data_IF_033558871525
#
_entry.id   IF_033558871525
#
_cell.length_a   1.000
_cell.length_b   1.000
_cell.length_c   1.000
_cell.angle_alpha   90.00
_cell.angle_beta   90.00
_cell.angle_gamma   90.00
#
_symmetry.space_group_name_H-M   'P 1'
#
loop_
_entity.id
_entity.type
_entity.pdbx_description
1 polymer ?
#
# COMPACT_ATOMS: atom_id res chain seq x y z
N UNK A 1 -15.25 -13.96 -1.30
CA UNK A 1 -16.25 -12.50 -0.94
C UNK A 1 -15.06 -11.75 -0.01
N UNK A 2 -15.09 -10.67 -0.58
CA UNK A 2 -14.40 -9.66 0.22
C UNK A 2 -15.39 -8.87 0.90
N UNK A 3 -14.82 -8.82 2.35
CA UNK A 3 -15.20 -8.67 3.97
C UNK A 3 -14.83 -6.84 3.76
N UNK A 4 -16.27 -5.85 4.01
CA UNK A 4 -16.40 -4.76 4.07
C UNK A 4 -16.06 -4.09 5.96
N UNK A 5 -15.18 -3.58 5.87
CA UNK A 5 -15.21 -3.31 7.79
C UNK A 5 -15.26 -1.64 7.48
N UNK A 6 -15.80 -1.57 9.01
CA UNK A 6 -16.09 0.08 9.29
C UNK A 6 -15.46 -0.35 10.90
N UNK A 7 -14.34 0.94 10.33
CA UNK A 7 -13.75 1.91 11.38
C UNK A 7 -13.79 3.00 12.00
N UNK A 8 -14.18 2.87 13.79
CA UNK A 8 -13.94 4.25 14.39
C UNK A 8 -13.04 5.23 14.60
N UNK A 9 -13.13 6.10 14.79
CA UNK A 9 -12.04 7.26 14.92
C UNK A 9 -11.56 7.08 16.29
N UNK A 10 -9.32 6.68 16.26
CA UNK A 10 -9.04 6.44 17.14
C UNK A 10 -8.75 4.66 17.29
N UNK A 11 -9.29 4.12 16.29
CA UNK A 11 -9.43 2.81 15.77
C UNK A 11 -8.14 2.04 15.29
N UNK A 12 -7.43 1.35 15.79
CA UNK A 12 -6.10 1.15 15.15
C UNK A 12 -7.02 -0.35 14.13
N UNK A 13 -6.66 -0.28 12.98
CA UNK A 13 -6.86 -1.63 12.12
C UNK A 13 -5.63 -2.22 12.10
N UNK A 14 -4.82 -2.45 12.32
CA UNK A 14 -3.30 -2.99 12.64
C UNK A 14 -2.42 -2.00 13.07
N UNK A 15 -1.48 -2.73 14.40
CA UNK A 15 -0.45 -2.27 14.90
C UNK A 15 1.16 -2.80 14.07
N UNK A 16 2.01 -1.75 14.59
CA UNK A 16 3.44 -1.78 13.63
C UNK A 16 4.06 -3.19 14.59
N UNK A 17 4.73 -4.07 13.71
CA UNK A 17 5.17 -5.41 14.60
C UNK A 17 4.11 -6.68 14.12
N UNK A 18 2.74 -6.14 14.30
CA UNK A 18 1.76 -7.41 13.72
C UNK A 18 2.36 -8.59 12.62
N UNK A 19 1.45 -9.77 12.56
CA UNK A 19 1.84 -10.56 11.26
C UNK A 19 0.79 -10.01 10.35
N UNK A 20 0.82 -9.42 9.07
CA UNK A 20 0.43 -9.56 7.75
C UNK A 20 -0.33 -11.11 7.25
N UNK A 21 -1.53 -10.36 6.93
CA UNK A 21 -2.23 -11.50 6.00
C UNK A 21 -3.73 -10.86 5.13
N UNK A 22 -3.43 -9.51 5.41
CA UNK A 22 -4.73 -9.20 4.20
C UNK A 22 -4.05 -7.70 3.56
N UNK A 23 -4.46 -7.18 3.05
CA UNK A 23 -4.07 -5.51 2.81
C UNK A 23 -5.59 -5.20 2.65
N UNK A 24 -5.38 -3.67 2.55
CA UNK A 24 -7.24 -2.63 2.77
C UNK A 24 -7.10 -1.60 1.51
N UNK A 25 -8.41 -1.53 1.13
CA UNK A 25 -8.52 -0.91 0.05
C UNK A 25 -9.33 0.21 0.61
N UNK A 26 -9.56 1.81 1.26
CA UNK A 26 -10.10 2.92 1.50
C UNK A 26 -10.98 2.89 0.70
N UNK A 27 -12.60 2.68 0.99
CA UNK A 27 -13.53 3.04 0.33
C UNK A 27 -13.89 4.54 0.90
N UNK A 28 -13.88 5.13 2.10
CA UNK A 28 -14.55 5.90 2.51
C UNK A 28 -13.15 6.51 4.24
N UNK A 29 -13.09 7.74 3.92
CA UNK A 29 -12.44 8.31 5.69
C UNK A 29 -10.84 8.54 4.94
N UNK A 30 -9.94 8.24 6.59
CA UNK A 30 -8.87 8.60 6.18
C UNK A 30 -8.17 8.48 7.57
N UNK A 31 -6.98 7.55 7.25
CA UNK A 31 -6.13 6.77 8.24
C UNK A 31 -4.52 7.98 8.77
N UNK A 32 -4.21 7.45 9.71
CA UNK A 32 -2.50 8.36 10.15
C UNK A 32 -2.13 6.82 10.08
N UNK A 33 -0.69 7.17 9.81
CA UNK A 33 0.09 6.24 9.72
C UNK A 33 0.95 6.97 10.75
N UNK A 34 1.54 5.46 11.64
CA UNK A 34 2.27 5.84 12.99
C UNK A 34 3.19 4.91 12.69
N UNK A 35 4.52 5.22 13.23
CA UNK A 35 5.55 4.59 12.97
C UNK A 35 6.44 4.85 14.66
N UNK A 36 7.04 3.62 15.51
CA UNK A 36 7.02 4.20 16.90
C UNK A 36 6.47 5.35 17.74
N UNK A 37 5.16 5.09 17.25
CA UNK A 37 4.14 5.73 18.10
C UNK A 37 3.91 7.67 17.41
N UNK A 38 4.99 7.59 16.21
CA UNK A 38 5.08 9.09 15.34
C UNK A 38 3.89 9.34 14.76
N UNK A 39 3.10 9.97 14.22
CA UNK A 39 2.54 10.37 13.03
C UNK A 39 3.90 10.54 11.48
N UNK A 40 3.42 9.56 10.73
CA UNK A 40 4.83 9.55 9.55
C UNK A 40 3.86 9.91 8.14
N UNK A 41 2.47 9.88 8.30
CA UNK A 41 1.75 10.40 7.09
C UNK A 41 0.37 9.97 7.08
N UNK A 42 -0.49 10.15 6.13
CA UNK A 42 -1.62 10.14 6.10
C UNK A 42 -2.28 8.76 4.80
N UNK A 43 -3.43 8.28 4.89
CA UNK A 43 -3.68 7.58 3.95
C UNK A 43 -5.33 8.08 3.86
N UNK A 44 -5.83 8.16 2.21
CA UNK A 44 -6.79 8.72 2.06
C UNK A 44 -7.97 7.74 1.35
N UNK A 45 -9.58 8.06 0.64
CA UNK A 45 -9.93 7.41 0.04
C UNK A 45 -9.75 6.79 -1.65
N UNK A 46 -9.41 5.74 -1.96
CA UNK A 46 -9.19 4.91 -3.19
C UNK A 46 -7.77 4.25 -3.17
N UNK A 47 -7.23 4.83 -1.62
CA UNK A 47 -5.77 3.71 -1.82
C UNK A 47 -5.96 2.56 -1.26
N UNK A 48 -4.80 2.25 -1.47
CA UNK A 48 -4.17 0.37 -1.13
C UNK A 48 -3.64 1.00 0.09
N UNK A 49 -3.75 0.16 1.34
CA UNK A 49 -2.95 -0.29 2.65
C UNK A 49 -2.34 -1.36 3.23
N UNK A 50 -1.40 -1.52 3.57
CA UNK A 50 -0.78 -2.97 4.34
C UNK A 50 -0.37 -4.11 3.35
N UNK A 51 -0.31 -3.19 2.16
CA UNK A 51 0.42 -4.05 0.77
C UNK A 51 1.97 -4.46 0.55
N UNK A 52 2.27 -3.61 1.24
CA UNK A 52 4.19 -3.75 1.45
C UNK A 52 4.39 -4.77 2.35
N UNK A 53 4.06 -5.04 3.58
CA UNK A 53 4.12 -6.35 4.54
C UNK A 53 3.54 -7.40 3.77
N UNK A 54 2.65 -7.90 2.51
CA UNK A 54 2.24 -9.20 2.19
C UNK A 54 3.43 -9.22 0.90
N UNK A 55 4.03 -8.04 0.12
CA UNK A 55 4.79 -8.02 -1.24
C UNK A 55 6.22 -8.27 -0.56
N UNK A 56 6.61 -8.05 0.80
CA UNK A 56 7.62 -8.41 1.83
C UNK A 56 7.73 -9.68 2.00
N UNK A 57 6.72 -9.96 2.16
CA UNK A 57 6.42 -11.17 3.42
C UNK A 57 6.98 -10.74 5.08
N UNK A 58 6.70 -9.41 5.32
CA UNK A 58 7.16 -9.25 6.60
C UNK A 58 6.10 -8.64 7.35
N UNK A 59 6.74 -8.08 8.44
CA UNK A 59 5.42 -7.93 9.45
C UNK A 59 5.32 -6.41 8.93
N UNK A 60 3.94 -6.15 9.76
CA UNK A 60 3.38 -4.62 9.65
C UNK A 60 4.56 -3.58 10.18
N UNK A 61 5.27 -2.40 9.29
CA UNK A 61 5.79 -1.68 9.09
C UNK A 61 5.20 -0.23 10.48
N UNK A 62 4.00 -0.30 10.21
CA UNK A 62 3.53 0.96 11.06
C UNK A 62 1.88 0.63 11.26
N UNK A 63 1.98 1.25 12.53
CA UNK A 63 0.43 1.31 13.01
C UNK A 63 -0.21 2.12 12.20
N UNK A 64 -1.67 1.78 11.60
CA UNK A 64 -2.72 2.24 11.02
C UNK A 64 -3.94 2.65 11.66
N UNK A 65 -4.13 4.11 11.97
CA UNK A 65 -5.21 4.08 13.10
C UNK A 65 -6.36 5.35 12.26
N UNK A 66 -7.77 5.22 12.15
CA UNK A 66 -8.56 5.77 11.99
C UNK A 66 -8.73 7.49 12.27
N UNK A 67 -8.62 8.28 11.48
CA UNK A 67 -8.68 9.99 11.62
C UNK A 67 -10.28 10.14 11.61
N UNK A 68 -11.16 9.84 11.35
CA UNK A 68 -12.75 9.75 10.88
C UNK A 68 -13.40 8.61 11.11
N UNK A 69 -14.10 8.20 10.76
CA UNK A 69 -15.36 7.39 10.70
C UNK A 69 -14.46 6.77 9.19
N UNK A 70 -14.20 5.19 8.79
CA UNK A 70 -13.64 5.04 7.90
C UNK A 70 -14.61 3.84 7.63
N UNK A 71 -14.54 3.58 5.97
CA UNK A 71 -14.97 1.99 5.13
C UNK A 71 -14.10 1.89 4.35
N UNK A 72 -13.38 0.28 4.60
CA UNK A 72 -12.15 -0.06 3.97
C UNK A 72 -12.51 -1.66 3.60
N UNK A 73 -12.33 -2.70 2.43
CA UNK A 73 -12.34 -3.94 1.86
C UNK A 73 -11.68 -4.32 1.94
N UNK A 74 -11.46 -5.62 2.80
CA UNK A 74 -10.26 -6.63 2.66
C UNK A 74 -9.40 -7.50 1.69
N UNK A 75 -8.52 -6.88 1.23
CA UNK A 75 -7.80 -7.90 0.34
C UNK A 75 -7.09 -9.02 0.67
N UNK A 76 -7.21 -9.91 0.47
CA UNK A 76 -6.46 -10.90 1.15
C UNK A 76 -5.24 -11.10 0.08
N UNK A 77 -3.94 -11.79 0.93
CA UNK A 77 -2.99 -12.12 0.37
C UNK A 77 -2.94 -12.82 -1.11
N UNK A 78 -3.51 -13.92 -1.18
CA UNK A 78 -3.89 -14.06 -2.67
C UNK A 78 -4.38 -13.95 -4.06
N UNK A 79 -4.97 -12.66 -3.19
CA UNK A 79 -5.89 -11.56 -4.01
C UNK A 79 -5.01 -10.77 -4.82
N UNK A 80 -4.34 -9.99 -3.99
CA UNK A 80 -2.85 -9.05 -3.99
C UNK A 80 -2.19 -9.83 -5.11
N UNK A 81 -1.68 -11.11 -4.61
CA UNK A 81 -0.80 -12.24 -5.79
C UNK A 81 -1.66 -11.93 -7.01
N UNK A 82 -2.17 -12.37 -7.14
CA UNK A 82 -3.12 -12.36 -8.36
C UNK A 82 -3.53 -11.13 -9.32
N UNK A 83 -3.31 -9.79 -8.60
CA UNK A 83 -3.53 -8.61 -9.07
C UNK A 83 -2.35 -8.42 -9.68
N UNK A 84 -1.12 -8.09 -8.94
CA UNK A 84 0.14 -8.39 -9.05
C UNK A 84 1.01 -9.47 -10.48
N UNK A 85 0.31 -10.73 -10.15
CA UNK A 85 0.66 -11.41 -11.32
C UNK A 85 -0.15 -11.10 -13.31
N UNK A 86 -1.23 -10.05 -12.77
CA UNK A 86 -1.99 -10.15 -13.86
C UNK A 86 -0.98 -9.00 -14.78
N UNK A 87 -0.21 -8.40 -14.22
CA UNK A 87 0.66 -7.38 -15.13
C UNK A 87 1.56 -8.20 -15.71
N UNK A 88 2.29 -7.38 -17.24
CA UNK A 88 3.54 -8.05 -17.31
C UNK A 88 4.56 -8.02 -16.56
N UNK A 89 5.70 -8.60 -16.83
CA UNK A 89 6.83 -8.82 -16.20
C UNK A 89 7.66 -7.61 -15.90
N UNK A 90 7.72 -6.44 -16.76
CA UNK A 90 8.37 -5.56 -16.34
C UNK A 90 7.46 -4.56 -15.45
N UNK A 91 6.60 -5.11 -15.37
CA UNK A 91 5.80 -3.36 -14.46
C UNK A 91 5.68 -4.57 -12.94
N UNK A 92 5.18 -5.74 -12.84
CA UNK A 92 5.04 -6.85 -11.99
C UNK A 92 6.77 -6.71 -10.98
N UNK A 93 7.92 -6.56 -12.16
CA UNK A 93 9.35 -6.19 -11.54
C UNK A 93 9.37 -4.85 -10.82
N UNK A 94 9.15 -3.66 -11.36
CA UNK A 94 8.78 -2.58 -11.04
C UNK A 94 8.27 -2.22 -9.32
N UNK A 95 7.35 -2.82 -9.36
CA UNK A 95 6.04 -2.78 -8.34
C UNK A 95 6.87 -3.42 -7.52
N UNK A 96 7.86 -4.67 -7.70
CA UNK A 96 8.72 -5.75 -6.87
C UNK A 96 9.79 -4.59 -5.87
N UNK A 97 10.06 -4.09 -7.23
CA UNK A 97 11.90 -3.14 -6.97
C UNK A 97 11.22 -1.38 -5.86
N UNK A 98 10.03 -1.24 -6.05
CA UNK A 98 9.67 0.17 -5.50
C UNK A 98 9.22 -0.38 -4.19
N UNK A 99 8.55 -1.52 -3.78
CA UNK A 99 7.82 -1.78 -2.86
C UNK A 99 9.26 -2.39 -1.82
N UNK A 100 10.64 -2.58 -2.23
CA UNK A 100 11.61 -3.23 -1.37
C UNK A 100 12.20 -1.75 -1.24
N UNK A 101 12.23 -0.92 -1.96
CA UNK A 101 12.71 0.62 -1.35
C UNK A 101 12.12 1.41 -0.45
N UNK A 102 10.76 1.12 -0.49
CA UNK A 102 9.83 1.95 0.58
C UNK A 102 10.44 0.81 1.77
N UNK A 103 10.29 -0.27 1.80
CA UNK A 103 10.73 -1.19 2.89
C UNK A 103 11.95 -0.67 3.33
N UNK A 104 13.01 0.01 2.97
CA UNK A 104 13.99 0.73 3.59
C UNK A 104 14.09 1.45 4.65
N UNK A 105 15.07 1.62 5.47
CA UNK A 105 15.10 2.60 6.48
C UNK A 105 15.67 4.04 5.94
N UNK A 106 16.73 3.97 5.14
CA UNK A 106 17.66 5.16 4.42
C UNK A 106 18.01 4.57 3.09
N UNK A 107 19.13 5.47 2.58
CA UNK A 107 19.14 5.27 0.96
C UNK A 107 18.45 5.13 0.00
N UNK A 108 16.86 5.61 0.21
CA UNK A 108 16.13 4.97 -0.76
C UNK A 108 16.54 5.53 -2.07
N UNK A 109 16.23 4.37 -3.35
CA UNK A 109 16.50 5.13 -4.83
C UNK A 109 15.38 4.74 -5.25
N UNK A 110 15.10 5.37 -6.41
CA UNK A 110 13.64 5.65 -7.49
C UNK A 110 13.92 4.34 -8.20
N UNK A 111 13.24 3.43 -7.79
CA UNK A 111 14.16 2.19 -9.34
C UNK A 111 13.37 2.09 -10.64
N UNK A 112 12.65 3.13 -11.04
CA UNK A 112 11.68 3.46 -11.88
C UNK A 112 11.47 5.23 -11.97
N UNK A 113 11.55 5.57 -13.27
CA UNK A 113 11.08 7.03 -13.30
C UNK A 113 9.62 7.14 -13.57
N UNK A 114 8.78 8.22 -13.06
CA UNK A 114 7.16 8.31 -12.96
C UNK A 114 6.98 8.51 -14.24
N UNK A 115 7.92 9.04 -15.20
CA UNK A 115 7.67 8.83 -16.74
C UNK A 115 7.67 7.88 -17.30
N UNK A 116 8.93 7.04 -17.10
CA UNK A 116 8.96 4.96 -17.10
C UNK A 116 7.81 4.53 -16.84
N UNK A 117 7.25 4.60 -16.00
CA UNK A 117 6.12 4.07 -15.17
C UNK A 117 4.80 4.25 -15.30
N UNK A 118 4.53 5.49 -15.70
CA UNK A 118 3.31 5.78 -16.58
C UNK A 118 3.15 5.11 -18.28
N UNK A 119 4.50 4.80 -18.64
CA UNK A 119 4.48 4.04 -20.02
C UNK A 119 3.83 2.34 -19.45
N UNK A 120 4.71 1.85 -18.58
CA UNK A 120 4.67 0.51 -18.23
C UNK A 120 3.00 0.40 -17.82
N UNK A 121 2.13 1.21 -17.50
CA UNK A 121 0.73 1.34 -16.44
C UNK A 121 -0.20 0.86 -17.87
N UNK A 122 0.10 1.92 -18.94
CA UNK A 122 -0.84 1.99 -19.65
C UNK A 122 -1.96 1.32 -20.39
N UNK A 123 -1.60 0.04 -20.58
CA UNK A 123 -2.25 -1.19 -21.24
C UNK A 123 -2.77 -1.75 -19.67
N UNK A 124 -2.51 -1.28 -18.58
CA UNK A 124 -2.51 -2.58 -17.48
C UNK A 124 -3.99 -2.46 -16.57
N UNK A 125 -4.70 -3.50 -15.97
CA UNK A 125 -5.67 -3.52 -15.59
C UNK A 125 -5.76 -2.19 -14.17
N UNK A 126 -6.83 -1.78 -13.99
CA UNK A 126 -6.70 -0.19 -13.26
C UNK A 126 -6.34 -0.45 -12.07
N UNK A 127 -6.76 -1.38 -11.42
CA UNK A 127 -6.21 -1.97 -10.19
C UNK A 127 -4.51 -1.66 -10.00
N UNK A 128 -4.14 -2.71 -10.82
CA UNK A 128 -2.32 -2.63 -10.66
C UNK A 128 -1.63 -1.40 -11.49
N UNK A 129 -2.64 -0.77 -12.41
CA UNK A 129 -1.98 0.36 -12.31
C UNK A 129 -1.88 1.64 -11.63
N UNK A 130 -3.12 1.47 -10.34
CA UNK A 130 -3.41 2.94 -9.33
C UNK A 130 -2.57 2.39 -8.42
N UNK A 131 -2.37 1.01 -8.34
CA UNK A 131 -1.63 0.72 -7.18
C UNK A 131 -0.20 0.84 -7.06
N UNK A 132 0.62 0.55 -9.04
CA UNK A 132 1.88 0.83 -8.63
C UNK A 132 2.47 2.71 -9.13
N UNK A 133 1.07 3.07 -9.62
CA UNK A 133 1.52 4.62 -9.58
C UNK A 133 1.33 5.31 -7.82
N UNK A 134 0.89 4.60 -6.78
CA UNK A 134 0.41 5.31 -5.56
C UNK A 134 2.06 4.46 -4.54
N UNK A 135 2.56 3.81 -5.01
CA UNK A 135 3.44 2.78 -4.45
C UNK A 135 4.60 3.67 -4.69
N UNK A 136 4.73 4.39 -6.05
CA UNK A 136 6.16 5.05 -6.92
C UNK A 136 5.87 6.69 -6.23
N UNK A 137 4.65 6.94 -6.22
CA UNK A 137 4.34 8.37 -5.58
C UNK A 137 4.77 8.20 -4.10
N UNK A 138 4.47 7.28 -2.89
CA UNK A 138 4.69 7.08 -1.62
C UNK A 138 6.29 7.51 -1.85
N UNK A 139 7.12 6.46 -2.82
CA UNK A 139 8.64 6.57 -2.35
C UNK A 139 9.01 7.53 -2.96
N UNK A 140 8.32 9.08 -3.68
CA UNK A 140 9.29 10.24 -4.77
C UNK A 140 9.13 11.13 -3.44
N UNK A 141 7.97 10.68 -3.12
CA UNK A 141 7.31 11.88 -1.82
C UNK A 141 7.91 11.86 -0.52
N UNK A 142 8.39 10.21 -0.16
CA UNK A 142 8.88 10.02 1.45
C UNK A 142 7.68 10.11 2.27
N UNK A 143 6.76 9.84 1.42
CA UNK A 143 5.30 9.79 2.09
C UNK A 143 4.62 8.31 2.25
N UNK A 144 4.17 8.29 3.81
CA UNK A 144 4.01 6.93 4.11
C UNK A 144 2.13 7.05 4.41
#
# INVERSE_FOLDING_TARGET
MSKKIRILPDQYICKQGDAASTAFLVITGSFAVEIDNKKVGSIGEGEIFGELSLILSEPRKASIKAIIPSEVVEIKKNALEAILLSSDIELHKAVKEISKELGKTSNHQLPVTRKRLVELVQNQPDVIRALALQLHHRLSEMIF
#
